data_IF_330109748178
#
_entry.id   IF_330109748178
#
_cell.length_a   1.000
_cell.length_b   1.000
_cell.length_c   1.000
_cell.angle_alpha   90.00
_cell.angle_beta   90.00
_cell.angle_gamma   90.00
#
_symmetry.space_group_name_H-M   'P 1'
#
loop_
_entity.id
_entity.type
_entity.pdbx_description
1 polymer ?
#
# COMPACT_ATOMS: atom_id res chain seq x y z
N UNK A 1 15.18 25.85 18.50
CA UNK A 1 15.37 24.12 17.89
C UNK A 1 14.96 22.92 18.76
N UNK A 2 15.00 23.38 20.47
CA UNK A 2 14.18 22.42 21.00
C UNK A 2 12.77 22.21 21.01
N UNK A 3 11.90 22.99 21.29
CA UNK A 3 10.72 23.68 21.49
C UNK A 3 10.11 22.80 20.24
N UNK A 4 10.72 23.07 18.71
CA UNK A 4 10.18 22.65 17.35
C UNK A 4 10.34 21.06 17.55
N UNK A 5 11.38 20.43 18.47
CA UNK A 5 11.32 18.97 17.97
C UNK A 5 10.29 18.20 19.19
N UNK A 6 10.57 18.76 20.14
CA UNK A 6 9.26 18.80 21.58
C UNK A 6 8.24 18.42 20.84
N UNK A 7 7.57 19.76 19.97
CA UNK A 7 6.18 19.64 19.37
C UNK A 7 6.28 18.75 18.47
N UNK A 8 7.00 18.13 17.78
CA UNK A 8 7.21 16.94 16.87
C UNK A 8 6.77 15.80 17.91
N UNK A 9 7.53 15.11 18.76
CA UNK A 9 7.31 14.64 19.51
C UNK A 9 5.84 14.47 20.20
N UNK A 10 5.56 15.48 21.04
CA UNK A 10 4.21 15.98 21.37
C UNK A 10 3.21 15.30 20.58
N UNK A 11 2.74 16.39 19.11
CA UNK A 11 1.98 15.35 17.73
C UNK A 11 2.07 14.36 17.35
N UNK A 12 3.28 13.20 17.79
CA UNK A 12 3.80 12.01 17.51
C UNK A 12 2.82 11.16 18.38
N UNK A 13 2.52 11.42 20.06
CA UNK A 13 2.15 11.11 21.03
C UNK A 13 0.99 11.29 21.02
N UNK A 14 0.46 12.69 20.36
CA UNK A 14 -1.19 12.72 20.47
C UNK A 14 -1.57 12.23 19.08
N UNK A 15 -1.39 11.38 18.19
CA UNK A 15 -1.49 11.02 17.16
C UNK A 15 -1.74 9.94 17.41
N UNK A 16 -1.03 8.78 18.60
CA UNK A 16 -1.84 7.55 19.18
C UNK A 16 -2.91 6.56 19.59
N UNK A 17 -3.25 5.66 19.46
CA UNK A 17 -4.37 5.15 19.49
C UNK A 17 -4.33 4.68 21.03
N UNK A 18 -5.02 5.48 22.12
CA UNK A 18 -4.87 4.96 23.78
C UNK A 18 -5.31 3.49 23.80
N UNK A 19 -6.28 2.85 22.97
CA UNK A 19 -6.52 1.29 22.85
C UNK A 19 -5.65 0.42 22.91
N UNK A 20 -4.59 0.99 22.39
CA UNK A 20 -3.42 0.22 21.76
C UNK A 20 -2.94 -0.59 23.14
N UNK A 21 -3.56 0.00 24.48
CA UNK A 21 -2.99 -0.04 25.90
C UNK A 21 -3.72 -1.71 26.41
N UNK A 22 -4.98 -1.83 25.36
CA UNK A 22 -5.96 -3.33 25.51
C UNK A 22 -5.82 -3.92 24.74
N UNK A 23 -5.04 -3.84 23.74
CA UNK A 23 -4.87 -5.04 22.22
C UNK A 23 -3.76 -5.78 22.47
N UNK A 24 -3.78 -6.88 21.84
CA UNK A 24 -2.68 -7.61 22.14
C UNK A 24 -1.71 -7.25 20.97
N UNK A 25 -1.38 -5.74 20.10
CA UNK A 25 -0.40 -5.45 20.13
C UNK A 25 0.65 -4.76 20.57
N UNK A 26 -0.30 -4.13 22.22
CA UNK A 26 0.47 -3.31 23.21
C UNK A 26 1.60 -4.04 23.65
N UNK A 27 1.96 -5.14 23.98
CA UNK A 27 3.55 -6.10 23.55
C UNK A 27 4.23 -5.17 22.65
N UNK A 28 4.18 -5.12 21.34
CA UNK A 28 4.79 -4.64 20.20
C UNK A 28 5.14 -3.28 20.27
N UNK A 29 4.24 -2.22 20.33
CA UNK A 29 4.24 -1.23 20.24
C UNK A 29 4.75 -0.27 21.38
N UNK A 30 4.33 -0.88 22.58
CA UNK A 30 4.52 -0.52 24.33
C UNK A 30 6.02 0.09 24.63
N UNK A 31 7.36 -0.61 23.81
CA UNK A 31 8.59 -0.58 24.31
C UNK A 31 8.77 1.24 23.56
N UNK A 32 8.52 1.53 22.64
CA UNK A 32 8.57 3.02 21.62
C UNK A 32 7.88 3.69 22.24
N UNK A 33 6.64 3.73 22.59
CA UNK A 33 6.13 4.65 22.94
C UNK A 33 6.15 5.09 24.36
N UNK A 34 6.58 4.22 25.33
CA UNK A 34 6.96 4.36 26.59
C UNK A 34 8.44 5.30 26.28
N UNK A 35 9.18 4.87 25.58
CA UNK A 35 10.70 5.77 25.10
C UNK A 35 10.07 6.96 24.60
N UNK A 36 9.32 7.50 23.77
CA UNK A 36 8.67 8.74 23.22
C UNK A 36 8.24 9.51 24.55
N UNK A 37 7.52 8.99 25.44
CA UNK A 37 7.25 9.32 26.86
C UNK A 37 7.65 9.88 27.78
N UNK A 38 9.07 8.97 27.76
CA UNK A 38 10.37 9.42 28.80
C UNK A 38 11.04 10.00 28.22
N UNK A 39 11.25 10.17 26.64
CA UNK A 39 11.87 11.25 25.97
C UNK A 39 11.25 12.79 26.36
N UNK A 40 9.59 12.85 26.37
CA UNK A 40 9.04 13.97 25.80
C UNK A 40 9.37 14.50 27.68
N UNK A 41 9.26 13.53 28.84
CA UNK A 41 8.96 14.01 29.85
C UNK A 41 10.58 14.19 30.37
N UNK A 42 11.44 13.82 30.27
CA UNK A 42 13.27 14.20 30.51
C UNK A 42 13.03 15.64 29.64
N UNK A 43 12.61 15.69 28.68
CA UNK A 43 13.01 17.32 27.75
C UNK A 43 12.24 17.90 28.25
N UNK A 44 10.67 18.06 28.82
CA UNK A 44 10.44 18.74 29.66
C UNK A 44 10.65 19.51 30.43
N UNK A 45 11.35 18.70 31.37
CA UNK A 45 12.30 18.56 32.79
C UNK A 45 13.10 19.58 32.80
N UNK A 46 14.27 19.29 31.64
CA UNK A 46 15.14 20.13 31.09
C UNK A 46 14.88 21.76 30.68
N UNK A 47 14.02 21.89 29.53
CA UNK A 47 13.48 23.11 29.22
C UNK A 47 13.19 23.93 30.57
N UNK A 48 12.11 23.39 31.35
CA UNK A 48 11.58 23.99 32.23
C UNK A 48 12.59 24.83 33.49
N UNK A 49 13.51 23.58 33.58
CA UNK A 49 15.20 24.15 34.10
C UNK A 49 15.78 25.33 33.58
N UNK A 50 16.01 25.02 32.22
CA UNK A 50 16.52 26.24 31.91
C UNK A 50 15.78 27.51 31.88
N UNK A 51 15.04 27.60 31.70
CA UNK A 51 13.52 28.51 31.98
C UNK A 51 13.36 29.21 33.40
N UNK A 52 13.43 28.12 34.09
CA UNK A 52 13.39 28.66 35.83
C UNK A 52 15.17 29.29 36.16
N UNK A 53 15.89 28.48 35.59
CA UNK A 53 17.55 29.59 35.67
C UNK A 53 17.61 30.97 35.24
N UNK A 54 16.43 30.74 33.86
CA UNK A 54 16.96 32.25 33.17
C UNK A 54 16.11 33.58 33.88
N UNK A 55 15.23 33.01 34.17
CA UNK A 55 14.34 34.03 35.31
C UNK A 55 14.67 33.99 36.51
N UNK A 56 15.68 33.42 37.67
CA UNK A 56 16.28 33.67 38.83
C UNK A 56 17.20 34.51 38.47
N UNK A 57 18.01 34.64 37.25
CA UNK A 57 19.54 35.42 37.13
C UNK A 57 18.87 36.92 36.93
N UNK A 58 17.74 37.38 37.10
CA UNK A 58 17.23 38.51 36.60
C UNK A 58 16.82 39.20 37.83
N UNK A 59 17.78 39.35 38.70
CA UNK A 59 17.59 40.06 39.78
C UNK A 59 19.12 41.11 39.69
N UNK A 60 18.91 42.32 40.35
CA UNK A 60 19.80 43.38 40.04
C UNK A 60 21.68 43.21 40.74
N UNK A 61 22.77 43.00 39.64
CA UNK A 61 23.57 43.37 39.88
C UNK A 61 24.19 43.99 38.74
N UNK A 62 24.93 45.12 38.86
CA UNK A 62 24.81 46.62 38.16
C UNK A 62 26.09 45.65 36.87
N UNK A 63 26.20 45.69 35.87
CA UNK A 63 27.20 46.51 35.32
C UNK A 63 28.16 45.80 34.41
N UNK A 64 28.02 44.12 33.79
CA UNK A 64 28.54 43.41 32.40
C UNK A 64 27.62 43.88 31.49
N UNK A 65 28.25 44.68 30.11
CA UNK A 65 27.46 44.98 28.85
C UNK A 65 26.53 44.02 28.52
N UNK A 66 25.20 44.84 27.89
CA UNK A 66 24.55 43.58 27.39
C UNK A 66 24.98 42.47 26.03
N UNK A 67 25.27 41.91 26.49
CA UNK A 67 25.34 40.85 25.12
C UNK A 67 23.93 40.86 24.82
N UNK A 68 23.56 41.89 23.62
CA UNK A 68 22.57 41.51 22.69
C UNK A 68 22.81 39.85 22.24
N UNK A 69 21.64 39.61 22.52
CA UNK A 69 21.36 38.10 21.52
C UNK A 69 20.61 38.75 20.32
N UNK A 70 21.40 39.39 19.48
CA UNK A 70 21.02 39.35 18.17
C UNK A 70 21.77 38.93 17.50
N UNK A 71 20.70 37.65 17.17
CA UNK A 71 20.88 36.68 16.01
C UNK A 71 21.20 36.74 15.08
N UNK A 72 21.50 37.74 14.53
CA UNK A 72 21.37 38.24 13.49
C UNK A 72 22.68 39.11 12.22
N UNK A 73 23.72 38.34 12.96
CA UNK A 73 25.66 39.04 12.02
C UNK A 73 26.51 37.97 12.39
N UNK A 74 26.71 37.04 11.18
CA UNK A 74 27.62 36.64 10.75
C UNK A 74 27.57 35.13 10.44
N UNK A 75 28.14 34.27 9.39
CA UNK A 75 27.49 34.08 7.94
C UNK A 75 26.40 32.89 8.28
N UNK A 76 25.36 32.70 7.81
CA UNK A 76 24.82 31.59 7.03
C UNK A 76 25.52 30.32 7.01
N UNK A 77 26.32 29.48 7.69
CA UNK A 77 26.22 28.14 6.96
C UNK A 77 24.90 27.55 6.52
N UNK A 78 24.39 27.65 5.32
CA UNK A 78 22.96 26.97 4.78
C UNK A 78 22.46 25.65 5.67
N UNK A 79 22.00 25.98 7.16
CA UNK A 79 21.66 24.81 7.57
C UNK A 79 20.33 24.52 7.11
N UNK A 80 19.50 23.57 6.04
CA UNK A 80 18.53 23.05 5.61
C UNK A 80 17.46 23.92 6.35
N UNK A 81 16.70 24.46 5.78
CA UNK A 81 14.79 24.65 6.08
C UNK A 81 14.84 23.21 6.68
N UNK A 82 14.73 22.85 8.17
CA UNK A 82 13.51 22.17 8.22
C UNK A 82 12.11 21.97 8.55
N UNK A 83 11.75 20.71 7.45
CA UNK A 83 10.44 20.35 6.90
C UNK A 83 10.52 19.21 7.08
N UNK A 84 9.96 18.41 8.44
CA UNK A 84 9.15 17.02 8.21
C UNK A 84 7.85 17.93 7.54
N UNK A 85 8.18 17.18 6.20
CA UNK A 85 6.49 17.10 5.31
C UNK A 85 6.03 16.10 6.05
N UNK A 86 5.49 15.94 7.14
CA UNK A 86 4.67 15.26 8.19
C UNK A 86 2.98 16.16 7.54
N UNK A 87 2.56 15.94 6.49
CA UNK A 87 1.00 16.65 5.78
C UNK A 87 0.39 17.03 6.70
N UNK A 88 -0.41 18.49 6.56
CA UNK A 88 -1.22 18.80 7.74
C UNK A 88 -2.47 17.83 7.47
N UNK A 89 -2.28 17.99 9.28
CA UNK A 89 -3.24 17.36 9.81
C UNK A 89 -5.49 17.45 9.60
N UNK A 90 -5.28 17.14 8.49
CA UNK A 90 -6.67 17.18 8.03
C UNK A 90 -7.39 15.51 7.64
N UNK A 91 -6.07 14.87 6.96
CA UNK A 91 -6.39 13.64 6.51
C UNK A 91 -6.52 12.31 7.22
N UNK A 92 -7.21 12.22 7.62
CA UNK A 92 -7.91 11.02 8.56
C UNK A 92 -6.99 9.66 7.66
N UNK A 93 -6.55 9.59 6.59
CA UNK A 93 -5.59 8.76 5.74
C UNK A 93 -4.31 8.38 6.07
N UNK A 94 -3.62 9.61 6.70
CA UNK A 94 -2.08 9.83 7.02
C UNK A 94 -2.31 9.27 8.34
N UNK A 95 -2.50 8.80 9.52
CA UNK A 95 -2.34 8.24 10.50
C UNK A 95 -1.13 7.11 10.59
N UNK A 96 -0.33 7.52 10.93
CA UNK A 96 0.79 6.59 10.83
C UNK A 96 0.62 4.92 11.49
N UNK A 97 0.37 5.19 12.54
CA UNK A 97 -0.34 4.14 13.55
C UNK A 97 -1.02 3.32 12.98
N UNK A 98 -2.36 3.53 11.81
CA UNK A 98 -3.63 2.58 11.40
C UNK A 98 -2.74 1.12 11.24
N UNK A 99 -1.65 1.22 10.25
CA UNK A 99 -1.72 -0.15 9.92
C UNK A 99 -1.36 -1.11 11.38
N UNK A 100 -1.03 -1.08 12.27
CA UNK A 100 -0.86 -1.41 13.63
C UNK A 100 -1.52 -2.46 13.83
N UNK A 101 -3.14 -1.48 14.48
CA UNK A 101 -4.27 -1.45 14.51
C UNK A 101 -5.18 -3.14 13.53
N UNK A 102 -4.45 -2.88 13.07
CA UNK A 102 -5.44 -4.12 11.35
C UNK A 102 -4.22 -5.35 11.78
N UNK A 103 -3.19 -5.40 11.96
CA UNK A 103 -2.37 -6.65 12.24
C UNK A 103 -2.82 -7.88 12.89
N UNK A 104 -2.93 -7.71 14.44
CA UNK A 104 -3.92 -9.03 14.83
C UNK A 104 -5.38 -9.11 14.27
N UNK A 105 -5.78 -8.43 13.78
CA UNK A 105 -7.37 -9.04 13.60
C UNK A 105 -7.01 -9.62 11.73
N UNK A 106 -5.78 -9.37 10.95
CA UNK A 106 -5.81 -10.01 10.16
C UNK A 106 -5.09 -11.10 9.59
N UNK A 107 -4.16 -11.43 11.41
CA UNK A 107 -3.55 -12.39 11.60
C UNK A 107 -4.68 -13.62 11.77
N UNK A 108 -5.84 -13.39 12.60
CA UNK A 108 -6.72 -14.42 13.77
C UNK A 108 -7.77 -14.68 11.92
N UNK A 109 -7.80 -13.97 11.11
CA UNK A 109 -8.68 -13.56 9.97
C UNK A 109 -8.08 -14.96 9.37
N UNK A 110 -6.39 -15.11 8.64
CA UNK A 110 -5.63 -15.93 8.07
C UNK A 110 -5.63 -17.30 8.96
N UNK A 111 -5.63 -17.66 10.53
CA UNK A 111 -5.69 -18.25 11.17
C UNK A 111 -6.83 -19.58 11.13
N UNK A 112 -8.53 -18.36 11.17
CA UNK A 112 -9.62 -18.91 10.86
C UNK A 112 -9.82 -19.38 9.78
N UNK A 113 -9.33 -18.87 8.55
CA UNK A 113 -9.43 -19.51 7.28
C UNK A 113 -8.65 -20.66 6.98
N UNK A 114 -7.48 -20.80 7.42
CA UNK A 114 -6.41 -21.23 7.49
C UNK A 114 -7.47 -22.88 7.89
N UNK A 115 -7.73 -22.94 9.06
CA UNK A 115 -8.59 -24.09 9.73
C UNK A 115 -9.89 -24.29 8.66
N UNK A 116 -10.34 -22.96 8.07
CA UNK A 116 -11.70 -23.50 7.50
C UNK A 116 -11.75 -23.94 6.23
N UNK A 117 -10.55 -23.54 5.37
CA UNK A 117 -10.24 -24.37 4.34
C UNK A 117 -9.83 -25.76 4.59
N UNK A 118 -9.13 -26.27 5.79
CA UNK A 118 -8.71 -27.71 6.22
C UNK A 118 -10.03 -28.50 6.74
N UNK A 119 -10.85 -28.39 6.53
CA UNK A 119 -12.11 -28.87 6.62
C UNK A 119 -12.56 -30.07 5.79
N UNK A 120 -12.97 -31.05 6.11
CA UNK A 120 -13.05 -31.92 4.93
C UNK A 120 -14.33 -31.62 3.90
N UNK A 121 -14.71 -31.23 4.20
CA UNK A 121 -16.00 -30.62 3.25
C UNK A 121 -15.31 -29.56 2.30
N UNK A 122 -14.24 -28.72 2.89
CA UNK A 122 -13.37 -27.83 2.21
C UNK A 122 -12.99 -28.17 1.16
N UNK A 123 -12.10 -29.19 1.84
CA UNK A 123 -11.00 -29.91 0.99
C UNK A 123 -11.52 -30.87 -0.20
N UNK A 124 -12.79 -31.65 0.17
CA UNK A 124 -13.47 -32.00 -0.98
C UNK A 124 -13.97 -31.54 -2.06
N UNK A 125 -14.21 -30.05 -1.67
CA UNK A 125 -14.55 -29.51 -2.86
C UNK A 125 -13.68 -28.70 -3.69
N UNK A 126 -12.38 -28.59 -3.14
CA UNK A 126 -11.20 -27.62 -3.62
C UNK A 126 -10.63 -29.17 -4.84
N UNK A 127 -10.68 -30.24 -4.05
CA UNK A 127 -10.27 -31.50 -5.14
C UNK A 127 -11.24 -31.71 -6.23
N UNK A 128 -12.21 -31.47 -5.86
CA UNK A 128 -13.51 -32.00 -6.87
C UNK A 128 -13.16 -30.58 -7.81
N UNK A 129 -13.09 -28.99 -7.55
CA UNK A 129 -13.09 -28.16 -8.30
C UNK A 129 -11.64 -28.16 -9.16
N UNK A 130 -10.30 -28.48 -8.70
CA UNK A 130 -9.25 -28.74 -9.20
C UNK A 130 -9.50 -30.49 -10.47
N UNK A 131 -9.94 -31.06 -10.37
CA UNK A 131 -10.58 -31.68 -11.11
C UNK A 131 -11.44 -32.02 -12.72
N UNK A 132 -12.35 -31.26 -12.01
CA UNK A 132 -13.90 -30.26 -13.09
C UNK A 132 -13.21 -29.48 -13.57
N UNK A 133 -12.32 -28.26 -13.34
CA UNK A 133 -12.02 -27.41 -13.65
C UNK A 133 -12.00 -26.86 -15.65
N UNK A 134 -12.54 -26.58 -16.06
CA UNK A 134 -13.03 -26.55 -17.25
C UNK A 134 -12.29 -24.84 -17.65
N UNK A 135 -11.29 -24.75 -18.27
CA UNK A 135 -11.19 -23.00 -18.71
C UNK A 135 -12.09 -22.78 -19.61
N UNK A 136 -13.06 -23.39 -20.78
CA UNK A 136 -14.31 -23.21 -21.80
C UNK A 136 -15.04 -22.62 -20.27
N UNK A 137 -15.30 -22.84 -19.52
CA UNK A 137 -16.47 -22.52 -18.56
C UNK A 137 -15.99 -22.68 -17.00
N UNK A 138 -15.25 -21.01 -16.61
CA UNK A 138 -13.85 -21.18 -15.91
C UNK A 138 -14.99 -21.02 -14.54
N UNK A 139 -14.87 -21.90 -13.23
CA UNK A 139 -15.43 -21.43 -12.01
C UNK A 139 -14.64 -20.77 -11.18
N UNK A 140 -14.73 -20.32 -10.06
CA UNK A 140 -14.38 -19.43 -9.66
C UNK A 140 -13.39 -20.72 -8.24
N UNK A 141 -12.72 -20.07 -7.64
CA UNK A 141 -12.17 -21.28 -6.45
C UNK A 141 -13.42 -21.31 -5.47
N UNK A 142 -13.31 -22.59 -4.98
CA UNK A 142 -14.44 -22.88 -3.41
C UNK A 142 -14.04 -21.28 -3.21
N UNK A 143 -15.39 -20.80 -2.00
CA UNK A 143 -15.27 -19.90 -1.57
C UNK A 143 -14.36 -19.67 0.02
N UNK A 144 -14.16 -21.11 0.61
CA UNK A 144 -13.27 -21.26 1.53
C UNK A 144 -12.13 -20.94 1.09
N UNK A 145 -11.44 -21.93 0.12
CA UNK A 145 -10.12 -21.11 -0.69
C UNK A 145 -9.74 -19.70 -0.98
N UNK A 146 -10.86 -18.98 -1.45
CA UNK A 146 -11.05 -17.81 -1.82
C UNK A 146 -11.11 -16.89 -0.61
N UNK A 147 -11.41 -17.22 0.37
CA UNK A 147 -11.31 -16.43 1.84
C UNK A 147 -10.02 -16.63 2.05
N UNK A 148 -9.88 -17.83 2.59
CA UNK A 148 -8.05 -18.02 2.47
C UNK A 148 -7.14 -17.04 2.00
N UNK A 149 -7.51 -17.03 0.51
CA UNK A 149 -6.29 -16.65 -0.57
C UNK A 149 -6.85 -14.76 -0.13
N UNK A 150 -7.51 -14.07 0.07
CA UNK A 150 -7.73 -12.64 0.34
C UNK A 150 -7.21 -12.29 1.90
N UNK A 151 -7.59 -13.42 2.90
CA UNK A 151 -7.21 -13.04 4.37
C UNK A 151 -5.76 -12.96 4.17
N UNK A 152 -5.45 -13.89 3.80
CA UNK A 152 -3.86 -14.19 3.58
C UNK A 152 -3.06 -13.06 2.34
N UNK A 153 -3.67 -12.69 1.58
CA UNK A 153 -3.33 -11.05 0.69
C UNK A 153 -2.96 -10.04 1.54
N UNK A 154 -4.61 -9.66 2.15
CA UNK A 154 -4.12 -8.77 3.38
C UNK A 154 -3.16 -8.76 4.33
N UNK A 155 -3.14 -9.88 5.33
CA UNK A 155 -2.35 -9.45 6.29
C UNK A 155 -0.83 -9.39 5.48
N UNK A 156 -0.43 -9.77 4.35
CA UNK A 156 0.86 -9.83 3.52
C UNK A 156 0.70 -8.27 3.48
N UNK A 157 0.09 -7.68 3.01
CA UNK A 157 -0.06 -6.03 2.51
C UNK A 157 -0.33 -5.37 4.34
N UNK A 158 -0.54 -5.58 4.63
CA UNK A 158 -0.53 -4.87 6.43
C UNK A 158 0.75 -5.11 6.70
N UNK A 159 1.47 -6.01 6.99
CA UNK A 159 2.56 -6.20 7.17
C UNK A 159 3.48 -6.03 6.33
N UNK A 160 3.61 -5.92 4.95
CA UNK A 160 4.54 -4.65 4.51
C UNK A 160 4.56 -3.66 4.50
N UNK A 161 3.00 -2.21 4.67
CA UNK A 161 2.85 -1.67 5.23
C UNK A 161 3.64 -1.10 6.72
N UNK A 162 3.36 -2.07 7.67
CA UNK A 162 4.37 -2.10 8.87
C UNK A 162 5.50 -2.00 8.69
N UNK A 163 6.36 -3.12 8.08
CA UNK A 163 8.19 -2.90 7.53
C UNK A 163 8.11 -1.43 6.96
N UNK A 164 7.73 -1.28 5.74
CA UNK A 164 7.53 0.21 5.47
C UNK A 164 7.93 1.73 6.42
N UNK A 165 6.58 1.14 7.48
CA UNK A 165 6.97 2.34 8.35
C UNK A 165 8.14 2.16 9.49
N UNK A 166 8.42 0.64 9.52
CA UNK A 166 9.90 0.93 10.64
C UNK A 166 11.14 0.96 10.04
N UNK A 167 11.40 1.13 8.41
CA UNK A 167 12.07 0.96 7.05
C UNK A 167 12.18 2.82 7.14
N UNK A 168 11.13 3.37 7.18
CA UNK A 168 11.64 4.95 6.20
C UNK A 168 11.09 5.70 7.34
N UNK A 169 9.99 5.45 7.93
CA UNK A 169 9.78 6.55 9.40
C UNK A 169 10.77 6.37 10.35
N UNK A 170 10.35 5.19 10.91
CA UNK A 170 11.02 4.76 12.54
C UNK A 170 12.80 5.45 12.90
N UNK A 171 13.21 4.85 11.56
CA UNK A 171 15.13 4.93 11.31
C UNK A 171 15.09 6.16 10.96
N UNK A 172 14.54 6.90 10.34
CA UNK A 172 14.92 8.65 10.11
C UNK A 172 14.60 8.88 11.41
N UNK A 173 13.58 8.42 12.33
CA UNK A 173 13.71 9.51 13.74
C UNK A 173 14.41 8.97 14.24
N UNK A 174 15.09 7.98 14.56
CA UNK A 174 16.15 6.91 15.51
C UNK A 174 17.75 8.26 15.25
N UNK A 175 17.74 8.57 13.80
CA UNK A 175 18.93 8.76 13.23
C UNK A 175 18.68 10.29 13.56
N UNK A 176 17.46 10.79 13.32
CA UNK A 176 17.70 12.35 13.66
C UNK A 176 17.70 12.56 15.35
N UNK A 177 17.26 11.52 16.17
CA UNK A 177 17.59 11.62 17.73
C UNK A 177 18.79 11.50 17.64
N UNK A 178 19.20 10.91 17.30
CA UNK A 178 21.24 10.37 17.12
C UNK A 178 22.22 11.58 16.80
N UNK A 179 21.65 12.33 15.90
CA UNK A 179 22.21 13.79 15.51
C UNK A 179 21.81 14.54 16.61
N UNK A 180 20.77 14.63 16.85
CA UNK A 180 20.45 15.95 18.06
C UNK A 180 21.08 15.49 18.97
N UNK A 181 21.29 14.20 19.66
CA UNK A 181 21.94 13.80 20.77
C UNK A 181 23.16 14.66 20.75
N UNK A 182 24.10 14.30 20.06
CA UNK A 182 25.13 14.65 19.30
C UNK A 182 25.48 15.93 19.31
N UNK A 183 24.83 16.91 18.53
CA UNK A 183 24.84 18.46 18.66
C UNK A 183 24.57 19.06 20.07
N UNK A 184 23.36 18.33 20.87
CA UNK A 184 23.29 18.83 22.32
C UNK A 184 24.74 18.65 23.08
N UNK A 185 25.70 17.87 22.96
CA UNK A 185 26.32 17.17 23.23
C UNK A 185 27.50 18.18 22.77
N UNK A 186 28.01 18.63 21.43
CA UNK A 186 28.87 19.69 21.14
C UNK A 186 28.55 21.04 21.44
N UNK A 187 27.43 21.34 21.57
CA UNK A 187 27.05 22.62 22.13
C UNK A 187 27.55 22.56 23.82
N UNK A 188 26.87 21.85 24.99
CA UNK A 188 27.73 21.87 26.14
C UNK A 188 29.42 21.45 26.56
N UNK A 189 29.62 20.54 25.29
CA UNK A 189 31.19 20.80 25.67
C UNK A 189 31.91 21.80 25.04
N UNK A 190 31.25 22.97 23.66
CA UNK A 190 31.73 24.22 23.36
C UNK A 190 31.68 25.17 24.70
N UNK A 191 30.40 24.88 25.08
CA UNK A 191 29.95 26.02 26.26
C UNK A 191 31.12 25.78 27.70
N UNK A 192 31.15 24.93 27.84
CA UNK A 192 31.93 24.30 29.21
C UNK A 192 33.19 24.81 28.56
N UNK A 193 33.77 24.22 27.49
CA UNK A 193 35.00 24.37 27.36
C UNK A 193 35.21 25.84 27.49
N UNK A 194 34.38 27.22 26.90
CA UNK A 194 34.67 28.35 26.93
C UNK A 194 34.68 28.72 28.47
N UNK A 195 33.74 28.57 29.75
CA UNK A 195 33.67 28.70 30.79
C UNK A 195 35.03 28.23 31.44
N UNK A 196 35.81 27.13 31.20
CA UNK A 196 37.07 26.38 31.27
C UNK A 196 37.96 27.92 31.09
N UNK A 197 38.20 28.57 30.14
CA UNK A 197 39.01 29.00 29.45
C UNK A 197 38.93 30.59 30.82
N UNK A 198 37.35 30.92 30.84
CA UNK A 198 37.01 32.35 31.76
C UNK A 198 37.42 32.04 33.09
N UNK A 199 37.46 30.98 33.72
CA UNK A 199 37.88 30.56 35.02
C UNK A 199 38.67 29.79 35.54
N UNK A 200 39.74 29.73 35.70
CA UNK A 200 40.84 29.11 36.03
C UNK A 200 40.53 27.91 37.74
N UNK A 201 39.63 28.79 38.07
CA UNK A 201 39.28 28.22 39.54
C UNK A 201 37.80 27.61 39.25
N UNK A 202 37.18 28.01 38.70
CA UNK A 202 35.88 26.62 38.48
C UNK A 202 36.07 24.97 38.02
N UNK A 203 37.18 24.30 39.39
CA UNK A 203 37.95 23.65 39.34
C UNK A 203 36.96 22.50 39.87
N UNK A 204 37.68 21.67 38.54
CA UNK A 204 37.18 20.13 38.91
C UNK A 204 35.79 19.39 37.97
N UNK A 205 34.80 20.23 38.44
CA UNK A 205 33.58 20.25 38.28
C UNK A 205 33.05 20.20 37.17
N UNK A 206 33.58 21.21 36.17
CA UNK A 206 33.63 21.60 34.91
C UNK A 206 34.30 20.30 34.03
N UNK A 207 35.41 20.27 34.40
CA UNK A 207 36.50 19.07 34.13
C UNK A 207 35.54 17.65 34.30
N UNK A 208 34.54 17.11 35.13
CA UNK A 208 33.74 16.18 35.21
C UNK A 208 32.83 16.30 34.24
N UNK A 209 32.51 16.97 34.62
CA UNK A 209 30.74 17.50 33.38
C UNK A 209 31.53 17.42 31.87
N UNK A 210 33.02 18.36 31.63
CA UNK A 210 33.20 17.80 29.97
C UNK A 210 33.56 16.20 29.56
N UNK A 211 34.47 15.53 30.77
CA UNK A 211 34.74 14.30 30.65
C UNK A 211 33.14 13.54 30.86
N UNK A 212 32.31 13.62 31.50
CA UNK A 212 31.24 13.05 31.50
C UNK A 212 30.34 12.83 30.16
N UNK A 213 30.21 14.47 29.61
CA UNK A 213 29.75 15.08 28.32
C UNK A 213 30.29 14.42 26.74
N UNK A 214 31.97 14.02 26.95
CA UNK A 214 32.42 13.24 26.14
C UNK A 214 32.23 12.26 26.00
N UNK A 215 32.36 11.23 27.19
CA UNK A 215 31.81 9.95 27.23
C UNK A 215 30.51 9.41 27.01
N UNK A 216 29.32 10.35 27.12
CA UNK A 216 28.18 10.21 26.60
C UNK A 216 28.48 9.66 24.87
N UNK A 217 27.81 7.96 24.99
CA UNK A 217 28.17 7.99 23.29
C UNK A 217 26.30 7.52 22.95
N UNK A 218 26.18 8.53 22.40
CA UNK A 218 24.82 8.35 21.33
C UNK A 218 24.54 7.13 21.18
N UNK A 219 25.29 6.26 20.45
CA UNK A 219 25.17 4.59 19.99
C UNK A 219 24.57 4.22 20.95
N UNK A 220 25.33 4.22 22.64
CA UNK A 220 24.53 3.47 23.54
C UNK A 220 23.54 3.69 23.76
N UNK A 221 22.41 4.82 23.93
CA UNK A 221 21.45 4.98 24.10
C UNK A 221 20.82 4.68 22.66
N UNK A 222 21.00 4.38 21.59
CA UNK A 222 20.23 4.42 20.22
C UNK A 222 20.32 2.92 19.93
N UNK A 223 21.46 2.41 20.34
CA UNK A 223 21.61 0.59 19.85
C UNK A 223 20.63 -0.28 20.59
N UNK A 224 20.07 0.20 21.56
CA UNK A 224 18.77 -0.98 22.41
C UNK A 224 17.53 -0.73 21.63
N UNK A 225 17.44 0.71 21.14
CA UNK A 225 16.53 0.68 20.16
C UNK A 225 16.48 -0.13 18.90
N UNK A 226 18.02 -0.22 18.15
CA UNK A 226 17.47 -0.65 17.20
C UNK A 226 17.18 -2.46 17.82
N UNK A 227 18.08 -2.78 18.61
CA UNK A 227 17.61 -4.06 19.10
C UNK A 227 15.85 -4.25 19.91
N UNK A 228 15.11 -3.04 20.45
CA UNK A 228 13.74 -3.64 20.18
C UNK A 228 13.15 -3.44 19.37
N UNK A 229 13.45 -2.73 17.74
CA UNK A 229 12.75 -2.51 16.45
C UNK A 229 13.06 -3.93 16.03
N UNK A 230 14.03 -5.04 16.15
CA UNK A 230 14.01 -5.97 15.17
C UNK A 230 13.01 -6.90 16.29
N UNK A 231 13.12 -6.88 17.63
CA UNK A 231 12.63 -8.06 18.21
C UNK A 231 10.93 -7.32 17.89
N UNK A 232 10.63 -6.45 17.75
CA UNK A 232 9.19 -6.33 17.35
C UNK A 232 8.61 -6.43 16.11
N UNK A 233 9.75 -6.45 14.75
CA UNK A 233 9.62 -7.33 13.81
C UNK A 233 9.62 -8.63 13.70
N UNK A 234 10.59 -9.07 14.75
CA UNK A 234 10.20 -10.73 14.80
C UNK A 234 8.74 -11.14 15.40
N UNK A 235 7.93 -10.37 15.92
CA UNK A 235 6.49 -10.75 16.46
C UNK A 235 5.70 -11.46 15.34
N UNK A 236 5.25 -12.61 15.76
CA UNK A 236 4.19 -13.18 15.66
C UNK A 236 3.30 -12.52 14.13
N UNK A 237 2.36 -11.55 14.33
CA UNK A 237 1.75 -10.93 13.78
C UNK A 237 2.84 -9.83 12.63
N UNK A 238 4.07 -9.17 12.48
CA UNK A 238 4.72 -8.78 11.80
C UNK A 238 5.62 -9.91 10.92
N UNK A 239 4.87 -11.24 11.05
CA UNK A 239 5.36 -12.09 9.71
C UNK A 239 4.46 -12.09 8.82
N UNK A 240 4.49 -12.41 7.45
CA UNK A 240 3.84 -12.80 6.98
C UNK A 240 3.05 -14.17 6.97
N UNK A 241 2.09 -14.48 6.61
CA UNK A 241 1.22 -15.93 7.45
C UNK A 241 1.78 -16.61 6.09
N UNK A 242 2.08 -18.08 6.56
CA UNK A 242 2.42 -19.05 5.46
C UNK A 242 0.91 -19.63 4.66
N UNK A 243 1.13 -19.38 3.58
CA UNK A 243 -0.19 -19.84 2.84
C UNK A 243 0.00 -21.01 1.96
N UNK A 244 -0.62 -22.08 2.40
CA UNK A 244 -0.52 -23.66 1.86
C UNK A 244 -1.75 -23.91 0.76
N UNK A 245 -1.33 -24.75 -0.30
CA UNK A 245 -2.46 -25.58 -1.28
C UNK A 245 -2.70 -26.32 -1.01
N UNK A 246 -4.00 -26.32 0.11
CA UNK A 246 -4.22 -28.00 0.27
C UNK A 246 -4.18 -29.26 -0.18
N UNK A 247 -4.65 -28.58 -1.59
CA UNK A 247 -4.42 -29.79 -3.09
C UNK A 247 -3.73 -30.18 -3.29
N UNK A 248 -2.85 -29.56 -2.82
CA UNK A 248 -0.97 -30.18 -3.41
C UNK A 248 -0.58 -30.53 -1.79
N UNK A 249 -0.84 -30.98 -0.92
CA UNK A 249 -0.39 -31.77 0.21
C UNK A 249 -0.42 -30.91 1.32
N UNK A 250 -0.59 -29.41 0.97
CA UNK A 250 0.12 -28.25 1.96
C UNK A 250 1.11 -27.56 1.20
N UNK A 251 1.31 -27.71 0.56
CA UNK A 251 2.96 -26.73 0.10
C UNK A 251 2.78 -25.50 0.06
N UNK A 252 3.96 -24.86 0.68
CA UNK A 252 3.95 -23.49 1.03
C UNK A 252 3.75 -22.92 -0.81
N UNK A 253 2.92 -21.90 -0.44
CA UNK A 253 3.05 -20.86 -1.95
C UNK A 253 2.89 -19.46 -1.53
N UNK A 254 2.59 -18.91 -2.80
CA UNK A 254 2.26 -16.80 -2.34
C UNK A 254 1.22 -16.86 -3.40
N UNK A 255 0.06 -16.43 -2.73
CA UNK A 255 -1.53 -16.53 -3.42
C UNK A 255 -1.39 -15.34 -4.27
N UNK A 256 -1.74 -15.35 -5.52
CA UNK A 256 -2.01 -14.02 -6.32
C UNK A 256 -3.17 -14.24 -6.97
N UNK A 257 -3.49 -15.68 -7.41
CA UNK A 257 -5.13 -16.33 -7.96
C UNK A 257 -6.25 -15.93 -6.72
N UNK A 258 -7.22 -15.27 -7.55
CA UNK A 258 -8.65 -15.24 -5.86
C UNK A 258 -8.72 -13.97 -5.27
N UNK A 259 -7.99 -13.07 -5.41
CA UNK A 259 -7.68 -12.26 -4.32
C UNK A 259 -9.06 -10.91 -4.22
N UNK A 260 -9.72 -11.41 -4.97
CA UNK A 260 -11.10 -10.50 -4.78
C UNK A 260 -10.65 -9.20 -5.78
N UNK A 261 -11.61 -8.37 -6.50
CA UNK A 261 -11.67 -7.22 -7.14
C UNK A 261 -10.99 -6.43 -7.02
N UNK A 262 -10.72 -5.70 -6.17
CA UNK A 262 -10.03 -4.53 -6.80
C UNK A 262 -8.18 -5.14 -6.15
N UNK A 263 -7.92 -6.09 -5.42
CA UNK A 263 -6.39 -6.81 -5.81
C UNK A 263 -6.02 -7.48 -6.99
N UNK A 264 -7.18 -8.13 -7.35
CA UNK A 264 -7.06 -8.64 -8.68
C UNK A 264 -6.97 -7.49 -10.29
N UNK A 265 -7.85 -6.28 -9.59
CA UNK A 265 -7.56 -4.88 -10.60
C UNK A 265 -6.09 -4.41 -10.48
N UNK A 266 -5.92 -4.43 -9.53
CA UNK A 266 -4.19 -3.67 -9.30
C UNK A 266 -3.15 -4.50 -10.13
N UNK A 267 -3.49 -5.68 -9.71
CA UNK A 267 -2.56 -6.91 -10.12
C UNK A 267 -2.35 -6.94 -11.65
N UNK A 268 -3.46 -6.64 -12.53
CA UNK A 268 -3.78 -7.17 -13.39
C UNK A 268 -3.23 -5.79 -13.91
N UNK A 269 -3.53 -4.40 -13.62
CA UNK A 269 -2.46 -3.17 -14.35
C UNK A 269 -1.48 -3.30 -14.46
N UNK A 270 -0.71 -3.81 -13.14
CA UNK A 270 0.60 -3.86 -13.13
C UNK A 270 1.10 -4.53 -13.96
N UNK A 271 0.71 -5.36 -14.25
CA UNK A 271 1.25 -6.67 -15.25
C UNK A 271 1.31 -6.09 -16.73
N UNK A 272 0.22 -4.85 -17.03
CA UNK A 272 -0.62 -4.63 -18.73
C UNK A 272 0.57 -3.03 -18.62
N UNK A 273 1.33 -2.77 -17.46
CA UNK A 273 2.13 -1.46 -16.97
C UNK A 273 3.70 -1.80 -17.71
N UNK A 274 3.80 -3.06 -17.27
CA UNK A 274 5.55 -3.40 -18.13
C UNK A 274 5.82 -3.49 -19.64
N UNK A 275 4.67 -3.21 -20.31
CA UNK A 275 5.03 -3.36 -21.63
C UNK A 275 4.08 -3.42 -22.78
N UNK A 276 4.02 -3.53 -23.88
CA UNK A 276 3.76 -4.23 -25.01
C UNK A 276 3.33 -5.96 -24.97
N UNK A 277 2.20 -5.99 -24.48
CA UNK A 277 2.08 -7.80 -24.39
C UNK A 277 0.95 -7.98 -25.76
N UNK A 278 1.96 -8.77 -26.67
CA UNK A 278 1.09 -9.28 -27.78
C UNK A 278 0.25 -10.58 -27.02
N UNK A 279 -0.91 -9.92 -26.44
CA UNK A 279 -2.20 -10.50 -26.23
C UNK A 279 -2.84 -11.60 -27.05
N UNK A 280 -2.72 -13.02 -27.06
CA UNK A 280 -3.10 -13.36 -28.55
C UNK A 280 -4.29 -14.23 -27.41
N UNK A 281 -5.35 -14.03 -28.45
CA UNK A 281 -6.81 -15.05 -28.38
C UNK A 281 -6.67 -16.45 -27.74
N UNK A 282 -6.02 -17.02 -27.00
CA UNK A 282 -5.72 -18.53 -27.27
C UNK A 282 -5.93 -18.80 -25.13
N UNK A 283 -7.06 -17.78 -24.80
CA UNK A 283 -7.55 -18.66 -23.67
C UNK A 283 -7.72 -20.20 -23.44
N UNK A 284 -7.59 -21.17 -24.65
CA UNK A 284 -8.14 -22.72 -24.38
C UNK A 284 -6.83 -23.14 -23.79
N UNK A 285 -6.15 -22.99 -23.41
CA UNK A 285 -4.84 -23.24 -23.20
C UNK A 285 -4.88 -23.23 -21.43
N UNK A 286 -5.09 -22.75 -21.06
CA UNK A 286 -5.39 -22.34 -19.53
C UNK A 286 -5.01 -23.77 -18.50
N UNK A 287 -3.93 -24.03 -17.94
CA UNK A 287 -3.89 -25.48 -17.17
C UNK A 287 -4.00 -24.43 -15.81
N UNK A 288 -4.51 -24.98 -14.90
CA UNK A 288 -4.97 -24.58 -13.55
C UNK A 288 -3.51 -24.78 -12.76
N UNK A 289 -2.35 -26.03 -12.93
CA UNK A 289 -1.62 -26.62 -12.75
C UNK A 289 -0.57 -25.64 -12.88
N UNK A 290 -0.37 -24.88 -14.22
CA UNK A 290 0.64 -23.94 -14.29
C UNK A 290 0.26 -22.52 -13.93
N UNK A 291 -0.99 -21.89 -13.57
CA UNK A 291 -1.01 -21.04 -12.68
C UNK A 291 -0.68 -21.59 -11.39
N UNK A 292 -1.12 -22.24 -10.73
CA UNK A 292 -0.19 -22.65 -9.36
C UNK A 292 0.83 -22.92 -8.96
N UNK A 293 1.51 -23.70 -10.44
CA UNK A 293 3.07 -23.33 -10.31
C UNK A 293 3.77 -21.97 -10.58
N UNK A 294 3.18 -20.93 -10.85
CA UNK A 294 3.67 -19.17 -10.56
C UNK A 294 3.73 -19.13 -9.44
N UNK A 295 2.89 -19.49 -8.15
CA UNK A 295 2.34 -19.46 -6.90
C UNK A 295 3.40 -20.02 -6.44
N UNK A 296 3.52 -20.68 -6.44
CA UNK A 296 5.00 -21.66 -5.72
C UNK A 296 6.42 -21.37 -6.28
N UNK A 297 6.48 -21.37 -7.79
CA UNK A 297 7.61 -20.59 -8.24
C UNK A 297 8.50 -19.64 -7.81
N UNK A 298 7.07 -18.65 -7.34
CA UNK A 298 7.39 -17.07 -6.87
C UNK A 298 7.40 -16.83 -5.61
N UNK A 299 7.35 -18.09 -4.31
CA UNK A 299 6.66 -17.98 -2.81
C UNK A 299 8.18 -16.73 -2.21
N UNK A 300 9.07 -16.40 -2.68
CA UNK A 300 10.09 -15.84 -2.19
C UNK A 300 10.79 -14.59 -3.35
N UNK A 301 10.24 -14.62 -4.09
CA UNK A 301 10.09 -13.23 -5.09
C UNK A 301 9.25 -12.61 -4.90
N UNK A 302 9.87 -11.20 -5.08
CA UNK A 302 8.75 -10.04 -5.00
C UNK A 302 7.84 -10.22 -6.71
N UNK A 303 6.40 -9.78 -6.01
CA UNK A 303 5.55 -9.68 -7.79
C UNK A 303 6.48 -9.07 -9.07
N UNK A 304 6.93 -8.29 -8.78
CA UNK A 304 7.77 -7.63 -9.71
C UNK A 304 9.02 -8.22 -10.28
N UNK A 305 9.26 -9.57 -9.91
CA UNK A 305 10.29 -10.25 -10.88
C UNK A 305 9.82 -11.23 -11.90
N UNK A 306 8.02 -11.66 -11.12
CA UNK A 306 7.12 -12.28 -12.23
C UNK A 306 7.20 -11.35 -13.24
N UNK A 307 6.58 -9.90 -13.21
CA UNK A 307 6.21 -9.34 -14.62
C UNK A 307 7.20 -8.86 -15.13
N UNK A 308 8.59 -8.36 -14.08
CA UNK A 308 9.48 -7.43 -15.15
C UNK A 308 10.25 -8.62 -15.78
N UNK A 309 10.25 -10.69 -15.99
CA UNK A 309 10.98 -11.39 -16.38
C UNK A 309 10.86 -11.38 -17.99
N UNK A 310 11.74 -10.98 -18.76
CA UNK A 310 11.73 -10.26 -19.90
C UNK A 310 10.97 -11.45 -21.09
N UNK A 311 11.55 -12.34 -20.79
CA UNK A 311 11.59 -13.78 -21.81
C UNK A 311 10.29 -14.60 -22.28
N UNK A 312 9.22 -13.87 -21.84
CA UNK A 312 8.21 -14.87 -22.32
C UNK A 312 6.50 -13.90 -22.19
N UNK A 313 6.46 -13.63 -23.21
CA UNK A 313 5.08 -12.76 -23.41
C UNK A 313 3.87 -13.59 -23.31
N UNK A 314 4.12 -14.97 -23.61
CA UNK A 314 3.09 -15.67 -23.35
C UNK A 314 3.20 -16.33 -21.66
N UNK A 315 4.06 -16.39 -20.89
CA UNK A 315 3.56 -16.65 -19.47
C UNK A 315 2.93 -15.09 -18.83
N UNK A 316 3.05 -14.08 -19.63
CA UNK A 316 2.57 -13.19 -19.23
C UNK A 316 1.08 -12.81 -19.42
N UNK A 317 0.65 -13.27 -20.45
CA UNK A 317 -0.24 -13.51 -21.04
C UNK A 317 -1.11 -14.62 -20.48
N UNK A 318 -0.31 -15.69 -19.91
CA UNK A 318 -1.38 -16.86 -19.29
C UNK A 318 -1.38 -15.75 -17.84
N UNK A 319 -0.75 -15.93 -16.92
CA UNK A 319 -0.70 -14.90 -15.43
C UNK A 319 -1.79 -13.62 -15.82
N UNK A 320 -2.05 -13.21 -17.03
CA UNK A 320 -3.51 -11.79 -17.07
C UNK A 320 -4.58 -12.54 -17.03
N UNK A 321 -4.59 -13.86 -17.92
CA UNK A 321 -6.14 -14.84 -17.69
C UNK A 321 -6.38 -15.45 -17.14
N UNK A 322 -4.94 -16.13 -15.68
CA UNK A 322 -4.89 -16.70 -14.77
C UNK A 322 -5.65 -16.19 -13.81
N UNK A 323 -5.26 -14.72 -14.17
CA UNK A 323 -5.77 -13.26 -12.86
C UNK A 323 -7.21 -13.41 -13.06
N UNK A 324 -8.21 -12.74 -14.03
CA UNK A 324 -9.28 -13.08 -14.38
C UNK A 324 -9.93 -14.14 -14.06
N UNK A 325 -9.67 -15.05 -14.72
CA UNK A 325 -10.29 -16.19 -14.61
C UNK A 325 -10.37 -17.29 -13.27
N UNK A 326 -9.54 -17.03 -12.58
CA UNK A 326 -9.59 -17.70 -11.07
C UNK A 326 -9.89 -17.05 -10.02
N UNK A 327 -10.42 -15.75 -10.30
CA UNK A 327 -11.03 -14.73 -9.35
C UNK A 327 -12.58 -15.28 -9.71
N UNK A 328 -13.17 -14.36 -8.73
CA UNK A 328 -14.60 -14.28 -8.96
C UNK A 328 -15.67 -13.49 -9.99
N UNK A 329 -16.33 -13.70 -11.15
CA UNK A 329 -16.16 -12.89 -12.13
C UNK A 329 -16.44 -10.83 -11.51
N UNK A 330 -15.51 -10.24 -12.88
CA UNK A 330 -15.65 -9.04 -12.14
C UNK A 330 -16.57 -8.45 -12.72
N UNK A 331 -17.71 -8.42 -13.66
CA UNK A 331 -19.44 -8.79 -13.63
C UNK A 331 -19.74 -9.32 -13.58
N UNK A 332 -20.58 -9.08 -12.48
CA UNK A 332 -21.99 -10.22 -12.40
C UNK A 332 -22.90 -10.25 -13.94
N UNK A 333 -23.36 -10.83 -14.59
CA UNK A 333 -24.41 -10.35 -15.51
C UNK A 333 -25.48 -12.15 -15.38
N UNK A 334 -26.54 -12.12 -14.95
CA UNK A 334 -27.64 -13.00 -15.38
C UNK A 334 -27.78 -13.29 -16.86
N UNK A 335 -27.45 -14.35 -16.39
CA UNK A 335 -27.70 -15.56 -17.98
C UNK A 335 -29.59 -14.60 -18.73
N UNK A 336 -30.47 -14.65 -18.19
CA UNK A 336 -31.42 -13.58 -18.86
C UNK A 336 -30.95 -12.62 -19.54
N UNK A 337 -30.06 -11.64 -18.71
CA UNK A 337 -29.76 -10.28 -19.44
C UNK A 337 -29.02 -10.91 -20.59
N UNK A 338 -28.42 -11.98 -20.48
CA UNK A 338 -27.23 -12.08 -21.41
C UNK A 338 -28.01 -12.40 -22.63
N UNK A 339 -29.15 -13.46 -22.38
CA UNK A 339 -29.89 -13.74 -24.08
C UNK A 339 -30.73 -12.34 -23.50
N UNK A 340 -30.73 -11.39 -23.46
CA UNK A 340 -31.64 -10.24 -23.44
C UNK A 340 -31.40 -9.34 -24.53
N UNK A 341 -30.01 -9.02 -24.61
CA UNK A 341 -29.17 -8.20 -24.98
C UNK A 341 -27.95 -8.73 -26.04
N UNK A 342 -28.34 -9.73 -26.51
CA UNK A 342 -27.33 -10.60 -27.71
C UNK A 342 -26.86 -9.27 -28.60
N UNK A 343 -28.03 -8.49 -29.23
CA UNK A 343 -28.06 -7.59 -30.08
C UNK A 343 -27.79 -6.31 -29.33
N UNK A 344 -27.33 -6.01 -28.45
CA UNK A 344 -26.78 -5.14 -27.78
C UNK A 344 -27.65 -4.78 -26.64
N UNK A 345 -26.87 -3.23 -26.07
CA UNK A 345 -27.09 -3.03 -24.94
C UNK A 345 -28.25 -1.44 -25.49
N UNK A 346 -29.44 -0.75 -24.67
CA UNK A 346 -29.35 0.57 -25.31
C UNK A 346 -29.17 1.38 -23.59
N UNK A 347 -28.56 3.02 -24.29
CA UNK A 347 -27.43 3.15 -22.60
C UNK A 347 -28.38 3.29 -21.71
N UNK A 348 -29.96 3.74 -21.97
CA UNK A 348 -30.85 3.69 -20.72
C UNK A 348 -30.89 2.55 -19.93
N UNK A 349 -30.13 1.38 -20.29
CA UNK A 349 -29.90 0.11 -19.76
C UNK A 349 -28.68 -0.02 -19.13
N UNK A 350 -27.98 0.41 -19.59
CA UNK A 350 -26.44 0.22 -19.15
C UNK A 350 -26.28 0.41 -17.94
N UNK A 351 -26.68 1.55 -16.90
CA UNK A 351 -26.81 2.05 -15.66
C UNK A 351 -26.73 0.31 -15.11
N UNK A 352 -27.78 -0.03 -15.73
CA UNK A 352 -28.58 -1.44 -14.29
C UNK A 352 -27.50 -2.46 -14.67
N UNK A 353 -26.85 -2.49 -15.26
CA UNK A 353 -25.79 -3.65 -15.67
C UNK A 353 -24.51 -3.26 -15.34
N UNK A 354 -23.93 -2.25 -14.67
CA UNK A 354 -22.82 -1.68 -14.68
C UNK A 354 -22.90 -1.55 -13.16
N UNK A 355 -23.96 -1.14 -12.38
CA UNK A 355 -24.62 -1.43 -10.80
C UNK A 355 -24.50 -2.56 -10.26
N UNK A 356 -24.22 -4.11 -11.20
CA UNK A 356 -24.12 -4.67 -10.48
C UNK A 356 -22.09 -5.28 -10.01
N UNK A 357 -21.91 -4.64 -10.65
CA UNK A 357 -20.29 -4.35 -10.26
C UNK A 357 -19.87 -3.57 -8.85
N UNK A 358 -19.63 -4.01 -8.18
CA UNK A 358 -18.93 -3.68 -6.24
C UNK A 358 -18.62 -2.38 -6.95
N UNK A 359 -19.58 -1.31 -5.87
CA UNK A 359 -19.03 0.27 -6.24
C UNK A 359 -17.71 0.77 -5.52
N UNK A 360 -16.98 0.19 -4.91
CA UNK A 360 -15.92 0.47 -4.30
C UNK A 360 -14.74 0.64 -5.57
N UNK A 361 -15.13 -0.68 -6.18
CA UNK A 361 -13.90 -1.49 -7.56
C UNK A 361 -14.23 -1.14 -8.99
N UNK A 362 -15.49 -0.07 -9.30
CA UNK A 362 -16.13 -0.12 -10.32
C UNK A 362 -15.25 1.01 -11.35
N UNK A 363 -15.04 2.23 -11.11
CA UNK A 363 -14.04 2.59 -11.66
C UNK A 363 -13.25 1.76 -12.20
N UNK A 364 -12.37 1.10 -11.18
CA UNK A 364 -11.21 0.81 -11.75
C UNK A 364 -11.15 -0.33 -12.66
N UNK A 365 -12.39 -1.14 -12.36
CA UNK A 365 -12.79 -2.38 -13.03
C UNK A 365 -13.43 -2.10 -14.68
N UNK A 366 -13.91 -1.10 -14.61
CA UNK A 366 -14.42 -0.18 -15.86
C UNK A 366 -13.16 0.12 -17.13
N UNK A 367 -12.35 0.58 -16.01
CA UNK A 367 -11.41 1.19 -16.70
C UNK A 367 -10.22 0.18 -17.12
N UNK A 368 -10.01 -0.89 -16.42
CA UNK A 368 -9.50 -2.17 -16.58
C UNK A 368 -10.09 -2.79 -18.01
N UNK A 369 -11.12 -3.18 -18.14
CA UNK A 369 -11.58 -3.48 -18.77
C UNK A 369 -11.76 -2.83 -20.24
N UNK A 370 -11.70 -1.57 -20.30
CA UNK A 370 -11.71 -0.38 -21.37
C UNK A 370 -10.29 -0.87 -22.31
N UNK A 371 -9.28 -0.95 -20.80
CA UNK A 371 -7.62 -1.15 -21.58
C UNK A 371 -7.24 -2.20 -22.34
N UNK A 372 -8.09 -3.43 -21.16
CA UNK A 372 -7.98 -4.47 -21.84
C UNK A 372 -8.31 -4.68 -23.62
N UNK A 373 -9.69 -4.71 -23.48
CA UNK A 373 -10.60 -4.66 -24.91
C UNK A 373 -9.35 -3.35 -26.02
N UNK A 374 -9.20 -2.20 -25.68
CA UNK A 374 -8.05 -1.32 -26.51
C UNK A 374 -6.65 -2.13 -26.92
N UNK A 375 -6.29 -2.87 -25.51
CA UNK A 375 -4.88 -3.89 -25.82
C UNK A 375 -4.89 -4.89 -26.87
N UNK A 376 -6.10 -5.61 -26.55
CA UNK A 376 -6.47 -6.00 -27.54
C UNK A 376 -6.82 -6.57 -29.14
N UNK A 377 -7.46 -5.06 -29.61
CA UNK A 377 -7.47 -4.94 -30.97
C UNK A 377 -6.65 -4.05 -31.46
N UNK A 378 -5.63 -3.36 -30.61
CA UNK A 378 -4.30 -2.66 -31.20
C UNK A 378 -3.52 -4.14 -31.81
N UNK A 379 -3.49 -4.97 -31.47
CA UNK A 379 -2.16 -6.23 -31.51
C UNK A 379 -2.76 -7.03 -32.45
N UNK A 380 -4.17 -7.58 -32.60
CA UNK A 380 -4.67 -8.47 -33.13
C UNK A 380 -5.61 -8.05 -34.63
N UNK A 381 -5.33 -9.23 -35.41
CA UNK A 381 -6.33 -8.86 -36.71
C UNK A 381 -7.65 -9.47 -36.79
N UNK A 382 -8.34 -9.66 -35.61
CA UNK A 382 -9.76 -10.10 -34.60
C UNK A 382 -10.79 -9.17 -35.23
N UNK A 383 -11.50 -9.12 -35.75
CA UNK A 383 -13.30 -8.35 -35.24
C UNK A 383 -13.56 -8.21 -33.82
N UNK A 384 -13.77 -6.63 -33.83
CA UNK A 384 -14.26 -6.09 -32.40
C UNK A 384 -15.01 -7.23 -31.87
N UNK A 385 -16.40 -8.08 -32.62
CA UNK A 385 -16.53 -8.97 -31.81
C UNK A 385 -16.02 -10.16 -30.81
N UNK A 386 -15.19 -10.70 -31.51
CA UNK A 386 -14.50 -11.86 -31.14
C UNK A 386 -13.80 -11.11 -30.07
N UNK A 387 -12.55 -10.36 -30.03
CA UNK A 387 -12.64 -9.49 -29.38
C UNK A 387 -13.01 -9.17 -27.92
N UNK A 388 -14.36 -8.51 -28.42
CA UNK A 388 -15.25 -8.21 -27.07
C UNK A 388 -15.77 -9.42 -26.01
N UNK A 389 -15.96 -10.46 -27.17
CA UNK A 389 -16.40 -11.86 -26.47
C UNK A 389 -14.76 -12.45 -25.68
N UNK A 390 -13.77 -12.18 -25.87
CA UNK A 390 -13.13 -13.13 -25.47
C UNK A 390 -12.72 -12.00 -24.16
N UNK A 391 -13.07 -10.61 -24.10
CA UNK A 391 -12.52 -9.74 -22.78
C UNK A 391 -14.18 -10.28 -22.20
N UNK A 392 -15.34 -10.28 -22.57
CA UNK A 392 -16.72 -10.53 -21.69
C UNK A 392 -16.52 -12.11 -21.04
N UNK A 393 -15.64 -12.88 -21.55
CA UNK A 393 -15.34 -14.03 -20.84
C UNK A 393 -14.57 -14.00 -19.66
N UNK A 394 -13.43 -13.47 -19.85
CA UNK A 394 -12.62 -13.18 -18.89
C UNK A 394 -13.14 -12.53 -17.81
N UNK A 395 -13.95 -10.81 -17.89
CA UNK A 395 -14.95 -10.11 -16.97
C UNK A 395 -15.80 -11.14 -16.22
N UNK A 396 -16.55 -11.82 -16.72
CA UNK A 396 -17.88 -12.27 -16.96
C UNK A 396 -17.99 -13.52 -16.77
N UNK A 397 -17.03 -14.33 -16.88
CA UNK A 397 -16.89 -16.25 -17.05
C UNK A 397 -17.91 -16.41 -18.30
N UNK A 398 -18.14 -15.61 -19.06
CA UNK A 398 -19.75 -16.42 -19.72
C UNK A 398 -18.64 -15.89 -21.48
N UNK A 399 -19.33 -16.33 -22.24
CA UNK A 399 -18.63 -16.33 -23.91
C UNK A 399 -19.93 -15.47 -24.71
N UNK A 400 -20.95 -15.19 -23.81
CA UNK A 400 -22.36 -14.51 -24.62
C UNK A 400 -21.90 -13.32 -24.18
N UNK A 401 -21.70 -12.30 -23.66
CA UNK A 401 -21.21 -11.28 -23.19
C UNK A 401 -20.60 -10.31 -23.69
N UNK A 402 -19.91 -10.77 -24.76
CA UNK A 402 -19.11 -9.86 -25.46
C UNK A 402 -20.30 -8.84 -26.18
N UNK A 403 -21.15 -8.86 -27.08
CA UNK A 403 -22.01 -7.67 -27.20
C UNK A 403 -22.44 -6.59 -25.54
N UNK A 404 -22.75 -6.90 -24.97
CA UNK A 404 -22.93 -6.24 -23.59
C UNK A 404 -21.55 -5.38 -22.96
N UNK A 405 -20.35 -5.86 -22.82
CA UNK A 405 -18.87 -5.71 -22.71
C UNK A 405 -18.18 -4.90 -23.88
N UNK A 406 -18.64 -4.97 -24.89
CA UNK A 406 -18.64 -3.68 -26.57
C UNK A 406 -19.70 -2.72 -25.92
N UNK A 407 -20.70 -2.49 -25.57
CA UNK A 407 -21.04 -1.56 -25.20
C UNK A 407 -20.97 -0.47 -24.17
N UNK A 408 -20.90 -0.98 -22.91
CA UNK A 408 -20.51 -0.70 -21.89
C UNK A 408 -18.42 -0.20 -22.43
N UNK A 409 -18.12 -0.58 -22.84
CA UNK A 409 -16.74 0.14 -23.13
C UNK A 409 -17.21 1.01 -24.45
N UNK A 410 -18.25 1.45 -25.36
CA UNK A 410 -18.57 2.22 -26.10
C UNK A 410 -18.88 3.67 -25.36
N UNK A 411 -19.94 2.95 -24.74
CA UNK A 411 -20.95 4.11 -24.43
C UNK A 411 -21.28 4.41 -23.06
N UNK A 412 -20.26 3.87 -21.96
CA UNK A 412 -19.96 3.97 -20.36
C UNK A 412 -18.76 4.85 -20.23
N UNK A 413 -18.93 6.24 -19.07
CA UNK A 413 -17.77 7.19 -19.09
C UNK A 413 -17.50 6.36 -17.55
N UNK A 414 -16.39 5.59 -17.70
CA UNK A 414 -15.80 4.86 -16.35
C UNK A 414 -15.33 6.32 -15.65
N UNK A 415 -14.71 8.07 -15.87
CA UNK A 415 -14.30 8.08 -14.74
C UNK A 415 -15.47 9.28 -14.30
N UNK A 416 -16.65 9.39 -14.44
CA UNK A 416 -18.07 10.04 -14.06
C UNK A 416 -18.84 8.93 -13.70
N UNK A 417 -18.55 7.52 -14.08
CA UNK A 417 -19.27 6.67 -13.46
C UNK A 417 -21.24 6.68 -14.03
N UNK A 418 -20.56 7.27 -15.52
CA UNK A 418 -22.20 7.19 -16.22
C UNK A 418 -21.87 7.27 -17.41
N UNK A 419 -23.35 6.95 -18.09
CA UNK A 419 -23.70 6.88 -19.71
C UNK A 419 -22.91 7.91 -20.39
N UNK A 420 -22.28 8.09 -21.43
CA UNK A 420 -22.26 9.20 -22.10
C UNK A 420 -23.24 9.73 -23.31
N UNK A 421 -23.44 11.05 -23.43
CA UNK A 421 -24.35 11.49 -23.95
C UNK A 421 -24.94 10.77 -25.09
N UNK A 422 -26.11 10.58 -25.57
CA UNK A 422 -26.79 10.04 -26.90
C UNK A 422 -25.89 11.04 -28.07
N UNK A 423 -25.65 10.37 -29.15
CA UNK A 423 -24.62 10.51 -30.22
C UNK A 423 -22.71 10.84 -29.69
N UNK A 424 -22.84 10.30 -28.14
CA UNK A 424 -21.39 10.32 -27.74
C UNK A 424 -21.03 8.77 -27.63
N UNK A 425 -19.60 8.06 -28.44
CA UNK A 425 -18.88 7.18 -27.96
C UNK A 425 -17.52 6.47 -28.25
N UNK A 426 -16.58 6.14 -27.30
CA UNK A 426 -15.57 5.51 -27.39
C UNK A 426 -15.25 5.17 -29.14
N UNK A 427 -14.30 6.11 -30.09
CA UNK A 427 -14.02 6.22 -31.18
C UNK A 427 -13.50 4.36 -31.56
N UNK A 428 -14.49 4.01 -32.49
CA UNK A 428 -14.19 2.93 -33.40
C UNK A 428 -14.01 2.66 -34.73
N UNK A 429 -12.39 2.69 -34.73
CA UNK A 429 -12.14 2.99 -36.68
C UNK A 429 -11.90 1.76 -37.00
N UNK A 430 -12.31 1.39 -38.15
CA UNK A 430 -11.78 -0.05 -39.11
C UNK A 430 -11.78 -1.39 -38.16
N UNK A 431 -12.43 -1.84 -37.47
CA UNK A 431 -12.61 -2.81 -36.03
C UNK A 431 -11.92 -2.31 -35.55
N UNK A 432 -11.42 -1.08 -34.86
CA UNK A 432 -10.32 -0.87 -33.27
C UNK A 432 -11.38 0.04 -32.58
N UNK A 433 -11.30 -0.09 -31.44
CA UNK A 433 -11.59 1.10 -30.20
C UNK A 433 -10.24 1.48 -29.58
N UNK A 434 -10.58 3.07 -29.45
CA UNK A 434 -9.46 3.28 -29.22
C UNK A 434 -9.55 4.06 -28.00
N UNK A 435 -8.85 5.19 -26.95
CA UNK A 435 -9.22 5.53 -25.64
C UNK A 435 -10.04 6.88 -26.43
N UNK A 436 -10.45 7.47 -27.13
CA UNK A 436 -10.29 9.32 -28.01
C UNK A 436 -12.18 8.56 -27.97
N UNK A 437 -12.83 9.28 -27.05
CA UNK A 437 -14.26 9.39 -26.94
C UNK A 437 -15.12 10.91 -28.16
N UNK A 438 -15.46 10.40 -29.15
CA UNK A 438 -15.89 11.22 -29.92
C UNK A 438 -17.62 11.18 -30.39
N UNK A 439 -17.99 12.25 -31.29
CA UNK A 439 -19.61 12.37 -31.87
C UNK A 439 -19.72 11.68 -32.35
N UNK A 440 -20.30 10.67 -32.47
CA UNK A 440 -20.76 9.32 -33.71
C UNK A 440 -20.83 10.09 -35.06
N UNK A 441 -21.82 11.07 -35.14
CA UNK A 441 -22.01 11.64 -36.58
C UNK A 441 -20.96 12.19 -37.36
N UNK A 442 -20.22 13.32 -36.44
CA UNK A 442 -19.31 13.88 -37.11
C UNK A 442 -17.89 13.10 -36.82
N UNK A 443 -17.42 12.67 -35.85
CA UNK A 443 -15.96 12.16 -35.40
C UNK A 443 -15.30 12.73 -34.96
N UNK A 444 -16.19 14.05 -34.50
CA UNK A 444 -15.11 14.96 -34.01
C UNK A 444 -14.63 14.87 -32.03
N UNK A 445 -13.86 14.83 -31.79
CA UNK A 445 -13.18 14.66 -30.78
C UNK A 445 -14.25 15.44 -29.70
N UNK A 446 -15.38 14.59 -28.44
CA UNK A 446 -16.16 14.44 -27.93
C UNK A 446 -15.01 15.33 -26.37
N UNK A 447 -15.43 16.52 -26.51
CA UNK A 447 -14.50 17.52 -24.98
C UNK A 447 -15.33 18.02 -24.53
N UNK A 448 -15.62 17.30 -22.45
CA UNK A 448 -15.92 17.57 -21.77
C UNK A 448 -16.09 18.68 -21.43
N UNK A 449 -17.04 19.35 -20.82
CA UNK A 449 -17.07 20.80 -20.01
C UNK A 449 -16.96 20.40 -18.77
N UNK A 450 -15.87 21.13 -18.40
CA UNK A 450 -15.11 21.06 -16.68
C UNK A 450 -16.57 20.50 -15.83
#
# INVERSE_FOLDING_TARGET
METQYLNQLGKLRDSWNPKWRESGVWSLISPILSHFEDEITRRNAFVDHLQEHSLTRAGPRNALVPVSLDYNTSPIVDIPSFTLSIAPQSDTKNNPDRPFEKLEPAYLACSQADRDVQMPSSRSALQKWYSTFDPTLPGPFPEPDLVYRRTTNHQHSIVKECNDWYSNILEVITEKHQQHSEDVKSFIGGYLSSMTYLVADISRSCTIAISNTRSFASASFISPRHDEIEDEKSHLYMRKYEYRHYHLNGELSRPFFGLGAADTVQLVNQVLDTGSILWTITARTLKVSDALKLEKGYLNSPIQHIIAHPDNEYTRMKLLNSLLLLTKPLFLIEAVKVRQYRGGVPRRKLQGLVESIDFEARSDTLQLMVRVLISLMGHTPYPVTTVAEHVGWLFTHQHETGPIINDIGRKWDYERDCPFPEGVERKTEENRMTREVVWVDSGLPYVREG
#
